data_IF_019505874027
#
_entry.id   IF_019505874027
#
_cell.length_a   1.000
_cell.length_b   1.000
_cell.length_c   1.000
_cell.angle_alpha   90.00
_cell.angle_beta   90.00
_cell.angle_gamma   90.00
#
_symmetry.space_group_name_H-M   'P 1'
#
loop_
_entity.id
_entity.type
_entity.pdbx_description
1 polymer ?
#
# COMPACT_ATOMS: atom_id res chain seq x y z
N UNK A 1 6.70 -4.16 43.29
CA UNK A 1 6.62 -5.01 41.97
C UNK A 1 5.57 -5.26 40.83
N UNK A 2 4.66 -4.84 41.30
CA UNK A 2 3.21 -4.70 40.95
C UNK A 2 2.53 -4.51 39.78
N UNK A 3 3.52 -3.14 39.56
CA UNK A 3 3.42 -2.52 38.33
C UNK A 3 3.91 -2.54 37.14
N UNK A 4 4.66 -3.34 37.06
CA UNK A 4 5.92 -3.60 36.07
C UNK A 4 5.05 -4.66 35.01
N UNK A 5 4.43 -5.87 35.49
CA UNK A 5 3.79 -6.98 35.23
C UNK A 5 2.94 -6.17 33.97
N UNK A 6 1.86 -5.28 34.71
CA UNK A 6 0.99 -4.44 34.15
C UNK A 6 1.31 -3.68 32.93
N UNK A 7 2.41 -3.32 32.61
CA UNK A 7 3.53 -2.95 31.26
C UNK A 7 3.36 -3.50 30.58
N UNK A 8 4.16 -4.55 30.67
CA UNK A 8 4.39 -5.67 30.34
C UNK A 8 3.04 -6.50 29.15
N UNK A 9 2.35 -7.00 29.42
CA UNK A 9 1.16 -7.07 28.81
C UNK A 9 0.41 -6.06 28.11
N UNK A 10 0.43 -4.52 28.74
CA UNK A 10 0.03 -3.63 27.45
C UNK A 10 0.98 -3.19 26.63
N UNK A 11 2.23 -3.49 26.54
CA UNK A 11 3.34 -3.42 25.40
C UNK A 11 2.86 -4.68 24.18
N UNK A 12 2.74 -5.75 24.63
CA UNK A 12 2.41 -6.92 24.09
C UNK A 12 0.84 -6.31 23.22
N UNK A 13 -0.06 -6.09 23.84
CA UNK A 13 -1.40 -6.04 23.24
C UNK A 13 -1.39 -4.64 22.48
N UNK A 14 -0.26 -3.60 22.75
CA UNK A 14 -0.29 -2.25 21.86
C UNK A 14 0.36 -3.02 20.39
N UNK A 15 1.51 -3.78 20.47
CA UNK A 15 2.49 -4.02 19.89
C UNK A 15 1.32 -5.51 18.78
N UNK A 16 0.13 -5.58 19.22
CA UNK A 16 -0.93 -6.90 18.61
C UNK A 16 -1.67 -5.52 17.42
N UNK A 17 -1.97 -4.68 18.20
CA UNK A 17 -2.98 -3.74 17.27
C UNK A 17 -2.06 -2.97 16.71
N UNK A 18 -0.64 -3.04 16.62
CA UNK A 18 -0.09 -2.11 15.35
C UNK A 18 0.22 -2.79 14.12
N UNK A 19 -0.18 -4.12 13.97
CA UNK A 19 -0.03 -4.91 12.60
C UNK A 19 -1.46 -4.96 11.97
N UNK A 20 -2.30 -4.21 12.24
CA UNK A 20 -3.40 -4.09 11.89
C UNK A 20 -2.86 -3.09 10.54
N UNK A 21 -2.66 -2.83 9.48
CA UNK A 21 -2.85 -1.85 8.40
C UNK A 21 -3.78 -0.81 8.70
N UNK A 22 -3.91 0.72 8.47
CA UNK A 22 -4.88 1.45 8.60
C UNK A 22 -6.08 1.13 6.98
N UNK A 23 -7.19 0.88 8.10
CA UNK A 23 -8.36 0.80 6.79
C UNK A 23 -8.58 2.23 6.49
N UNK A 24 -9.68 2.05 5.83
CA UNK A 24 -10.83 3.17 5.00
C UNK A 24 -11.64 3.43 6.13
N UNK A 25 -11.65 2.74 6.68
CA UNK A 25 -13.28 2.97 7.60
C UNK A 25 -12.14 3.26 8.95
N UNK A 26 -11.17 2.72 9.56
CA UNK A 26 -10.42 3.56 10.59
C UNK A 26 -10.02 5.03 10.37
N UNK A 27 -9.60 5.02 9.15
CA UNK A 27 -8.98 6.36 8.57
C UNK A 27 -10.41 7.53 8.66
N UNK A 28 -11.63 7.40 8.22
CA UNK A 28 -12.92 8.25 8.07
C UNK A 28 -13.52 8.41 9.62
N UNK A 29 -13.18 7.10 10.66
CA UNK A 29 -13.72 7.59 11.99
C UNK A 29 -12.30 8.24 12.52
N UNK A 30 -11.34 8.78 12.26
CA UNK A 30 -9.82 9.70 12.54
C UNK A 30 -10.54 11.02 12.55
N UNK A 31 -11.00 11.00 11.05
CA UNK A 31 -10.95 12.16 10.33
C UNK A 31 -12.74 13.21 11.26
N UNK A 32 -13.80 12.36 11.87
CA UNK A 32 -14.82 12.54 12.07
C UNK A 32 -14.42 12.81 13.58
N UNK A 33 -13.27 12.60 14.65
CA UNK A 33 -13.32 13.64 15.45
C UNK A 33 -12.79 14.67 15.23
N UNK A 34 -12.32 15.47 14.15
CA UNK A 34 -12.50 16.42 13.82
C UNK A 34 -13.01 17.01 14.31
N UNK A 35 -13.28 18.49 15.17
CA UNK A 35 -14.70 18.98 15.53
C UNK A 35 -15.20 19.52 14.53
N UNK A 36 -14.35 19.72 13.28
CA UNK A 36 -14.67 21.14 12.37
C UNK A 36 -15.24 20.19 11.03
N UNK A 37 -15.45 18.74 11.31
CA UNK A 37 -15.69 17.74 9.99
C UNK A 37 -16.79 16.87 10.57
N UNK A 38 -17.95 16.95 9.82
CA UNK A 38 -19.10 15.62 9.74
C UNK A 38 -19.47 14.86 9.11
N UNK A 39 -19.53 13.69 8.81
CA UNK A 39 -19.99 12.93 7.61
C UNK A 39 -21.62 13.22 7.31
N UNK A 40 -21.89 13.25 6.34
CA UNK A 40 -23.14 13.65 5.58
C UNK A 40 -23.92 11.68 5.17
N UNK A 41 -24.31 11.48 5.84
CA UNK A 41 -24.92 10.19 5.47
C UNK A 41 -23.81 9.05 5.86
N UNK A 42 -24.04 7.84 5.20
CA UNK A 42 -23.45 6.60 5.52
C UNK A 42 -22.50 6.48 4.10
N UNK A 43 -20.88 6.02 4.42
CA UNK A 43 -19.96 5.69 3.49
C UNK A 43 -20.69 4.39 2.54
N UNK A 44 -19.95 4.93 1.30
CA UNK A 44 -20.93 3.62 0.24
C UNK A 44 -19.02 2.80 0.37
N UNK A 45 -19.40 1.89 0.11
CA UNK A 45 -18.14 0.79 -0.26
C UNK A 45 -18.25 0.37 -1.60
N UNK A 46 -17.15 0.04 -1.97
CA UNK A 46 -16.81 -0.79 -3.27
C UNK A 46 -15.41 -1.47 -2.70
N UNK A 47 -15.54 -2.59 -3.82
CA UNK A 47 -14.92 -3.89 -3.93
C UNK A 47 -13.84 -3.92 -4.85
N UNK A 48 -13.03 -4.15 -5.82
CA UNK A 48 -12.56 -4.80 -6.74
C UNK A 48 -13.60 -5.34 -8.13
N UNK A 49 -14.83 -6.19 -7.35
CA UNK A 49 -16.18 -6.93 -8.09
C UNK A 49 -16.95 -5.90 -8.12
N UNK A 50 -17.69 -4.61 -7.52
CA UNK A 50 -18.33 -3.73 -7.84
C UNK A 50 -17.69 -2.20 -8.28
N UNK A 51 -16.71 -1.88 -8.52
CA UNK A 51 -16.08 -0.56 -8.60
C UNK A 51 -16.13 0.13 -9.81
N UNK A 52 -17.22 -1.07 -10.76
CA UNK A 52 -18.04 -0.27 -11.76
C UNK A 52 -19.10 1.11 -11.53
N UNK A 53 -19.66 0.31 -10.71
CA UNK A 53 -20.78 1.62 -10.24
C UNK A 53 -20.41 2.44 -9.97
N UNK A 54 -19.03 2.76 -9.03
CA UNK A 54 -18.38 4.15 -8.91
C UNK A 54 -17.92 5.02 -10.25
N UNK A 55 -17.01 3.86 -10.75
CA UNK A 55 -16.08 4.60 -12.12
C UNK A 55 -16.60 4.61 -13.23
N UNK A 56 -17.52 3.84 -13.59
CA UNK A 56 -18.11 2.93 -14.87
C UNK A 56 -16.67 2.33 -15.63
N UNK A 57 -16.57 2.99 -16.84
CA UNK A 57 -15.30 2.71 -17.79
C UNK A 57 -13.80 2.51 -17.42
N UNK A 58 -13.47 3.59 -16.27
CA UNK A 58 -12.43 3.08 -15.52
C UNK A 58 -12.22 1.88 -14.55
N UNK A 59 -13.49 1.80 -14.10
CA UNK A 59 -13.13 0.52 -13.04
C UNK A 59 -11.89 -0.39 -13.50
N UNK A 60 -12.10 -0.98 -14.54
CA UNK A 60 -10.98 -1.97 -15.52
C UNK A 60 -9.57 -1.48 -15.21
N UNK A 61 -9.14 -0.65 -15.26
CA UNK A 61 -8.34 0.41 -15.12
C UNK A 61 -7.42 0.68 -13.53
N UNK A 62 -8.44 0.88 -13.21
CA UNK A 62 -8.14 1.32 -11.36
C UNK A 62 -8.31 -0.36 -10.99
N UNK A 63 -9.00 -1.56 -11.48
CA UNK A 63 -8.60 -2.71 -10.81
C UNK A 63 -6.84 -3.31 -11.42
N UNK A 64 -6.26 -3.10 -12.23
CA UNK A 64 -5.50 -3.35 -13.05
C UNK A 64 -4.20 -2.35 -12.23
N UNK A 65 -4.27 -1.42 -11.76
CA UNK A 65 -3.46 -0.65 -11.01
C UNK A 65 -3.44 -1.23 -9.07
N UNK A 66 -4.40 -2.16 -9.14
CA UNK A 66 -3.99 -3.06 -7.82
C UNK A 66 -4.96 -2.11 -6.62
N UNK A 67 -6.07 -1.94 -7.02
CA UNK A 67 -7.54 -1.29 -6.12
C UNK A 67 -7.28 -2.40 -5.00
N UNK A 68 -7.57 -2.28 -3.81
CA UNK A 68 -8.32 -3.01 -2.48
C UNK A 68 -9.53 -2.77 -2.62
N UNK A 69 -9.67 -1.06 -2.50
CA UNK A 69 -11.32 -1.00 -2.42
C UNK A 69 -11.32 0.92 -2.53
N UNK A 70 -12.58 1.22 -2.81
CA UNK A 70 -12.95 2.84 -2.51
C UNK A 70 -13.49 2.68 -1.86
N UNK A 71 -14.05 3.87 -1.12
CA UNK A 71 -15.25 4.72 -0.37
C UNK A 71 -15.69 5.81 -1.13
N UNK A 72 -16.96 6.12 -0.51
CA UNK A 72 -17.48 7.23 -0.75
C UNK A 72 -18.04 7.83 0.17
N UNK A 73 -18.18 9.33 0.59
CA UNK A 73 -19.13 9.71 1.62
C UNK A 73 -18.92 10.93 1.55
N UNK A 74 -19.45 12.14 1.71
CA UNK A 74 -19.84 13.66 2.03
C UNK A 74 -20.12 13.78 3.20
N UNK A 75 -18.83 14.86 3.22
CA UNK A 75 -18.78 15.93 4.65
C UNK A 75 -18.83 16.78 4.58
N UNK A 76 -19.68 17.42 5.84
CA UNK A 76 -20.11 18.81 6.14
C UNK A 76 -18.97 19.61 6.56
N UNK A 77 -18.62 20.45 6.33
CA UNK A 77 -17.31 21.29 6.94
C UNK A 77 -18.10 22.87 7.20
N UNK A 78 -17.07 23.82 7.68
CA UNK A 78 -17.06 25.58 7.54
C UNK A 78 -17.47 26.03 6.29
N UNK A 79 -16.61 25.56 5.48
CA UNK A 79 -16.39 26.34 3.83
C UNK A 79 -17.65 25.63 2.87
N UNK A 80 -18.22 24.26 3.66
CA UNK A 80 -19.44 23.61 2.67
C UNK A 80 -19.16 22.55 2.51
N UNK A 81 -19.85 21.17 2.00
CA UNK A 81 -20.18 20.11 1.64
C UNK A 81 -18.98 19.47 0.54
N UNK A 82 -18.14 18.90 0.61
CA UNK A 82 -17.42 18.00 0.23
C UNK A 82 -17.97 16.66 0.12
N UNK A 83 -18.04 15.85 -1.27
CA UNK A 83 -17.74 14.68 -1.77
C UNK A 83 -16.00 14.20 -1.88
N UNK A 84 -16.01 13.46 -0.75
CA UNK A 84 -14.68 12.23 -0.88
C UNK A 84 -14.96 11.17 -1.33
N UNK A 85 -14.07 10.87 -2.27
CA UNK A 85 -13.53 9.25 -2.51
C UNK A 85 -12.04 9.26 -2.44
N UNK A 86 -12.49 8.11 -1.61
CA UNK A 86 -10.93 7.50 -1.35
C UNK A 86 -10.90 5.64 -1.93
N UNK A 87 -9.62 5.94 -2.39
CA UNK A 87 -9.14 4.44 -2.90
C UNK A 87 -8.42 4.31 -2.06
N UNK A 88 -8.14 2.65 -1.26
CA UNK A 88 -7.00 1.89 -1.59
C UNK A 88 -6.59 1.23 -2.19
N UNK A 89 -5.28 1.46 -2.08
CA UNK A 89 -4.29 0.56 -3.32
C UNK A 89 -4.09 -0.77 -2.25
N UNK A 90 -3.23 -1.40 -2.95
CA UNK A 90 -2.11 -2.87 -2.48
C UNK A 90 -0.81 -2.05 -1.85
N UNK A 91 -0.21 -0.87 -2.75
CA UNK A 91 0.65 -0.27 -2.32
C UNK A 91 1.21 1.00 -2.36
N UNK A 92 1.79 1.95 -2.42
CA UNK A 92 2.19 3.31 -2.50
C UNK A 92 1.99 3.34 -4.12
N UNK A 93 3.39 2.47 -4.55
CA UNK A 93 3.70 2.43 -6.36
C UNK A 93 1.99 2.74 -6.83
N UNK A 94 1.23 1.68 -6.43
CA UNK A 94 0.12 1.69 -7.04
C UNK A 94 -0.77 2.78 -6.96
N UNK A 95 -0.60 3.64 -5.71
CA UNK A 95 -1.45 4.68 -5.62
C UNK A 95 -0.88 5.69 -6.14
N UNK A 96 0.61 5.86 -6.67
CA UNK A 96 0.95 7.11 -7.53
C UNK A 96 1.14 6.33 -8.87
N UNK A 97 0.56 5.30 -9.40
CA UNK A 97 0.62 4.79 -10.76
C UNK A 97 -1.37 5.43 -10.89
N UNK A 98 -2.09 5.06 -9.98
CA UNK A 98 -3.82 5.55 -10.07
C UNK A 98 -4.03 7.27 -10.09
N UNK A 99 -2.98 7.92 -9.16
CA UNK A 99 -3.06 8.81 -9.30
C UNK A 99 -2.23 10.35 -10.26
N UNK A 100 -1.21 9.28 -10.82
CA UNK A 100 -0.41 9.77 -12.29
C UNK A 100 -1.94 9.68 -13.38
N UNK A 101 -2.14 8.51 -13.19
CA UNK A 101 -3.29 8.23 -14.55
C UNK A 101 -4.14 9.11 -15.13
N UNK A 102 -4.57 9.84 -14.62
CA UNK A 102 -5.60 11.41 -15.09
C UNK A 102 -4.76 12.81 -14.90
N UNK A 103 -3.92 12.39 -14.72
CA UNK A 103 -2.99 14.21 -13.97
C UNK A 103 -2.63 14.52 -15.44
N UNK A 104 -3.18 15.35 -15.97
CA UNK A 104 -2.76 16.09 -16.93
C UNK A 104 -2.60 17.38 -16.87
N UNK A 105 -1.40 17.98 -16.71
CA UNK A 105 -0.89 19.51 -16.13
C UNK A 105 -1.10 20.58 -17.00
N UNK A 106 -1.24 20.09 -18.47
CA UNK A 106 -1.87 21.11 -20.02
C UNK A 106 -3.48 20.96 -19.64
N UNK A 107 -3.96 20.90 -19.14
CA UNK A 107 -5.43 21.17 -18.77
C UNK A 107 -5.85 22.25 -17.99
N UNK A 108 -6.59 23.38 -18.84
CA UNK A 108 -7.04 24.56 -18.06
C UNK A 108 -7.44 24.43 -16.74
N UNK A 109 -6.98 25.69 -15.77
CA UNK A 109 -7.26 25.61 -14.62
C UNK A 109 -6.28 24.68 -13.66
N UNK A 110 -5.49 23.72 -14.25
CA UNK A 110 -4.36 22.87 -13.17
C UNK A 110 -3.86 23.47 -12.21
N UNK A 111 -4.04 22.99 -11.02
CA UNK A 111 -3.10 23.69 -10.05
C UNK A 111 -2.13 22.62 -9.11
N UNK A 112 -1.19 22.49 -9.08
CA UNK A 112 -0.37 21.83 -7.93
C UNK A 112 -1.12 22.39 -6.69
N UNK A 113 -1.06 21.50 -5.25
CA UNK A 113 -1.76 21.45 -4.22
C UNK A 113 -0.65 21.03 -3.13
N UNK A 114 -0.22 21.30 -1.89
CA UNK A 114 0.81 21.07 -1.13
C UNK A 114 0.06 19.76 -0.19
N UNK A 115 -1.06 18.81 -0.30
CA UNK A 115 -1.65 17.81 0.47
C UNK A 115 -0.83 16.47 -0.11
N UNK A 116 -0.60 15.63 1.05
CA UNK A 116 -0.55 14.56 0.86
C UNK A 116 0.82 14.34 0.35
N UNK A 117 1.28 13.16 -0.82
CA UNK A 117 3.16 13.57 -0.85
C UNK A 117 2.84 14.34 -2.38
N UNK A 118 1.61 14.69 -3.25
CA UNK A 118 1.68 15.38 -4.36
C UNK A 118 0.50 14.79 -4.33
N UNK A 119 -0.56 16.42 -4.68
CA UNK A 119 -1.45 16.66 -5.34
C UNK A 119 -1.75 17.93 -6.11
N UNK A 120 -3.11 18.01 -6.83
CA UNK A 120 -3.10 18.57 -8.13
C UNK A 120 -4.98 19.28 -7.87
N UNK A 121 -5.18 20.37 -7.99
CA UNK A 121 -6.74 20.92 -8.31
C UNK A 121 -7.05 21.12 -9.59
N UNK A 122 -7.80 20.89 -10.13
CA UNK A 122 -8.61 20.89 -11.55
C UNK A 122 -9.93 21.12 -11.33
N UNK A 123 -10.39 22.69 -11.59
CA UNK A 123 -11.97 22.84 -11.51
C UNK A 123 -12.51 22.78 -9.99
N UNK A 124 -13.48 22.16 -9.83
CA UNK A 124 -13.79 22.10 -8.35
C UNK A 124 -13.43 20.69 -7.50
N UNK A 125 -12.51 19.98 -8.18
CA UNK A 125 -12.05 18.40 -7.78
C UNK A 125 -10.38 18.84 -7.22
N UNK A 126 -10.36 18.42 -6.56
CA UNK A 126 -8.92 18.55 -5.50
C UNK A 126 -8.78 16.57 -5.37
N UNK A 127 -7.16 16.39 -6.27
CA UNK A 127 -6.71 15.14 -5.90
C UNK A 127 -5.60 15.30 -5.26
N UNK A 128 -5.59 14.32 -4.41
CA UNK A 128 -3.68 13.73 -3.80
C UNK A 128 -3.58 12.59 -3.64
N UNK A 129 -2.44 11.79 -3.02
CA UNK A 129 -1.97 10.49 -3.17
C UNK A 129 -1.09 10.59 -1.64
N UNK A 130 -1.06 9.98 -0.81
CA UNK A 130 -0.43 9.57 0.38
C UNK A 130 -0.60 8.07 0.84
N UNK A 131 1.12 7.28 1.17
CA UNK A 131 0.98 5.97 1.58
C UNK A 131 0.38 5.39 0.18
N UNK A 132 -0.85 4.40 0.64
CA UNK A 132 -0.93 3.38 -0.28
C UNK A 132 -2.35 3.76 -0.70
N UNK A 133 -2.84 5.04 -0.11
CA UNK A 133 -4.24 6.26 -0.77
C UNK A 133 -4.22 7.28 -1.78
N UNK A 134 -5.32 7.17 -2.71
CA UNK A 134 -5.69 8.17 -3.54
C UNK A 134 -7.08 8.94 -3.05
N UNK A 135 -6.98 10.18 -2.60
CA UNK A 135 -8.09 11.01 -2.41
C UNK A 135 -8.45 11.90 -3.79
N UNK A 136 -9.70 11.47 -3.71
CA UNK A 136 -10.73 12.62 -4.71
C UNK A 136 -11.34 13.34 -3.92
N UNK A 137 -11.72 14.84 -3.81
CA UNK A 137 -12.41 15.83 -3.19
C UNK A 137 -13.33 16.80 -4.19
N UNK A 138 -14.44 15.90 -4.11
CA UNK A 138 -15.39 17.82 -5.25
C UNK A 138 -16.14 18.93 -4.34
N UNK A 139 -15.83 19.80 -4.50
CA UNK A 139 -16.15 20.90 -3.47
C UNK A 139 -15.89 22.31 -3.72
N UNK A 140 -16.28 23.36 -3.27
CA UNK A 140 -15.60 24.49 -2.90
C UNK A 140 -14.42 24.23 -2.61
N UNK A 141 -12.81 25.33 -3.48
CA UNK A 141 -11.60 25.02 -3.53
C UNK A 141 -11.77 24.83 -1.40
N UNK A 142 -11.81 26.00 -0.97
CA UNK A 142 -11.61 25.84 0.57
C UNK A 142 -11.79 25.28 1.08
N UNK A 143 -13.27 24.72 0.39
CA UNK A 143 -13.22 23.24 1.32
C UNK A 143 -12.93 22.30 1.40
N UNK A 144 -12.56 22.13 0.09
CA UNK A 144 -11.30 20.61 -0.19
C UNK A 144 -10.07 20.70 0.46
N UNK A 145 -9.77 22.31 0.50
CA UNK A 145 -8.18 22.55 0.83
C UNK A 145 -8.45 21.68 2.79
N UNK A 146 -9.41 22.45 3.35
CA UNK A 146 -9.98 22.00 4.95
C UNK A 146 -9.77 21.04 4.74
N UNK A 147 -10.30 19.87 4.26
CA UNK A 147 -10.83 18.86 4.26
C UNK A 147 -9.85 17.63 4.02
N UNK A 148 -8.95 18.52 2.63
CA UNK A 148 -7.60 17.47 2.59
C UNK A 148 -6.72 17.10 3.38
N UNK A 149 -6.58 18.18 4.01
CA UNK A 149 -5.34 18.54 5.42
C UNK A 149 -5.64 17.33 6.47
N UNK A 150 -6.84 17.49 7.10
CA UNK A 150 -7.35 16.90 8.22
C UNK A 150 -7.18 14.98 7.58
N UNK A 151 -7.59 14.95 6.16
CA UNK A 151 -7.73 13.51 5.70
C UNK A 151 -5.83 13.07 5.88
N UNK A 152 -5.12 13.93 5.27
CA UNK A 152 -3.61 13.93 5.29
C UNK A 152 -3.18 13.30 6.30
N UNK A 153 -3.09 14.40 7.16
CA UNK A 153 -2.32 14.36 8.49
C UNK A 153 -3.26 12.86 9.31
N UNK A 154 -3.99 12.50 8.87
CA UNK A 154 -4.58 10.96 9.60
C UNK A 154 -4.05 10.04 8.57
N UNK A 155 -3.82 10.15 7.31
CA UNK A 155 -3.00 9.23 6.82
C UNK A 155 -1.79 8.65 6.84
N UNK A 156 -1.47 7.46 7.65
CA UNK A 156 0.04 6.85 7.83
C UNK A 156 0.65 6.04 7.14
N UNK A 157 2.00 6.15 7.47
CA UNK A 157 2.78 5.03 6.11
C UNK A 157 3.82 5.91 5.58
N UNK A 158 4.23 5.13 4.73
CA UNK A 158 5.55 6.23 3.70
C UNK A 158 5.01 6.33 2.31
N UNK A 159 4.99 7.19 1.90
CA UNK A 159 4.85 7.31 0.40
C UNK A 159 6.39 7.18 -0.65
N UNK A 160 5.97 6.28 -1.52
CA UNK A 160 7.12 5.76 -2.15
C UNK A 160 6.99 5.59 -3.45
N UNK A 161 7.66 6.51 -4.28
CA UNK A 161 7.46 6.15 -5.93
C UNK A 161 7.75 4.98 -6.59
N UNK A 162 7.23 4.15 -7.44
CA UNK A 162 8.21 3.02 -8.36
C UNK A 162 9.41 3.38 -8.41
N UNK A 163 10.70 2.40 -8.69
CA UNK A 163 12.03 2.21 -8.59
C UNK A 163 12.30 2.98 -9.81
N UNK A 164 11.10 3.08 -10.64
CA UNK A 164 11.09 3.30 -12.33
C UNK A 164 11.74 5.17 -12.24
N UNK A 165 10.47 5.47 -11.47
CA UNK A 165 10.32 6.73 -11.58
C UNK A 165 11.91 7.30 -11.11
N UNK A 166 12.54 6.92 -9.93
CA UNK A 166 13.69 7.33 -9.57
C UNK A 166 15.01 7.66 -10.29
N UNK A 167 14.61 6.81 -11.72
CA UNK A 167 15.36 6.45 -12.66
C UNK A 167 15.35 7.83 -13.96
N UNK A 168 13.97 8.74 -14.15
CA UNK A 168 13.90 9.93 -14.61
C UNK A 168 14.93 10.94 -14.36
N UNK A 169 15.81 11.69 -15.42
CA UNK A 169 16.37 12.32 -15.62
C UNK A 169 15.77 13.81 -15.22
N UNK A 170 16.47 14.33 -14.27
CA UNK A 170 15.67 15.60 -13.90
C UNK A 170 16.00 16.98 -14.79
N UNK A 171 16.96 16.98 -15.46
CA UNK A 171 17.28 17.79 -16.26
C UNK A 171 16.48 18.36 -17.69
N UNK A 172 15.78 19.18 -17.84
CA UNK A 172 14.78 20.00 -18.38
C UNK A 172 13.44 18.89 -18.54
N UNK A 173 13.23 18.17 -17.34
CA UNK A 173 11.83 17.59 -16.83
C UNK A 173 11.20 18.80 -16.84
N UNK A 174 9.53 18.68 -17.43
CA UNK A 174 8.54 19.18 -16.80
C UNK A 174 7.87 18.70 -16.12
N UNK A 175 8.22 19.21 -14.72
CA UNK A 175 7.67 18.97 -13.17
C UNK A 175 6.13 19.18 -13.20
N UNK A 176 5.79 17.55 -12.71
CA UNK A 176 4.19 17.20 -12.60
C UNK A 176 3.63 16.36 -14.07
N UNK A 177 4.90 16.43 -14.82
CA UNK A 177 4.30 15.54 -16.28
C UNK A 177 4.43 13.87 -16.07
N UNK A 178 4.97 13.49 -15.17
CA UNK A 178 5.99 11.91 -14.46
C UNK A 178 4.58 11.37 -14.43
N UNK A 179 4.69 9.87 -15.51
CA UNK A 179 3.49 9.17 -14.73
C UNK A 179 4.14 7.35 -14.95
N UNK A 180 3.64 6.95 -13.98
CA UNK A 180 3.60 5.62 -14.01
C UNK A 180 3.12 4.82 -14.40
N UNK A 181 3.13 3.83 -15.44
CA UNK A 181 2.44 2.97 -16.40
C UNK A 181 2.44 1.83 -15.92
N UNK A 182 1.47 1.37 -15.06
CA UNK A 182 1.24 -0.04 -14.75
C UNK A 182 1.00 -1.36 -15.47
N UNK A 183 0.16 -0.80 -16.72
CA UNK A 183 -1.01 -1.59 -17.61
C UNK A 183 -0.88 -0.72 -18.62
N UNK A 184 -1.26 -1.25 -19.99
CA UNK A 184 -1.56 -1.25 -21.34
C UNK A 184 -2.30 0.29 -21.01
N UNK A 185 -3.53 0.08 -20.52
CA UNK A 185 -4.65 1.12 -20.50
C UNK A 185 -4.05 2.50 -19.73
N UNK A 186 -2.34 2.55 -19.27
CA UNK A 186 -2.22 3.78 -19.09
C UNK A 186 -1.03 4.39 -19.97
N UNK A 187 -0.76 3.54 -21.09
CA UNK A 187 -0.07 4.60 -22.31
C UNK A 187 -0.97 5.04 -23.44
N UNK A 188 -0.68 6.26 -23.09
CA UNK A 188 -1.06 7.41 -24.12
C UNK A 188 -0.99 7.14 -25.58
N UNK A 189 -2.00 6.77 -26.33
CA UNK A 189 -1.91 6.47 -27.92
C UNK A 189 -0.65 7.53 -28.63
N UNK A 190 -0.91 8.79 -27.98
CA UNK A 190 0.00 9.98 -28.40
C UNK A 190 1.39 9.72 -28.52
N UNK A 191 1.95 8.50 -27.59
CA UNK A 191 3.15 8.18 -27.62
C UNK A 191 3.26 7.11 -28.85
N UNK A 192 2.54 6.32 -29.47
CA UNK A 192 2.56 5.90 -31.01
C UNK A 192 3.49 4.32 -30.81
N UNK A 193 3.44 3.72 -29.52
CA UNK A 193 4.00 2.27 -28.83
C UNK A 193 3.14 1.76 -29.52
N UNK A 194 3.68 0.23 -30.16
CA UNK A 194 3.17 -1.04 -30.02
C UNK A 194 3.20 -1.61 -28.55
N UNK A 195 2.22 -1.34 -28.00
CA UNK A 195 1.59 -1.99 -26.40
C UNK A 195 2.45 -3.67 -26.24
N UNK A 196 2.76 -4.07 -27.29
CA UNK A 196 2.64 -5.83 -27.19
C UNK A 196 4.34 -5.75 -27.19
N UNK A 197 4.93 -4.77 -27.14
CA UNK A 197 6.62 -4.66 -27.05
C UNK A 197 7.41 -4.19 -26.09
N UNK A 198 5.94 -3.48 -25.50
CA UNK A 198 7.10 -3.37 -24.00
C UNK A 198 7.08 -4.06 -22.92
N UNK A 199 6.72 -5.09 -22.80
CA UNK A 199 6.63 -6.23 -22.03
C UNK A 199 5.49 -6.17 -20.74
N UNK A 200 4.71 -6.00 -20.59
CA UNK A 200 4.07 -5.83 -19.18
C UNK A 200 4.07 -7.67 -18.72
N UNK A 201 4.20 -8.99 -19.86
CA UNK A 201 4.03 -9.98 -19.12
C UNK A 201 5.28 -10.39 -18.99
N UNK A 202 6.50 -9.47 -18.87
CA UNK A 202 7.48 -9.77 -17.87
C UNK A 202 8.14 -8.74 -17.02
N UNK A 203 7.13 -8.53 -16.57
CA UNK A 203 6.99 -7.58 -15.30
C UNK A 203 7.93 -5.98 -15.38
N UNK A 204 7.56 -5.84 -16.27
CA UNK A 204 8.64 -4.30 -16.60
C UNK A 204 7.71 -3.08 -16.01
N UNK A 205 8.10 -2.01 -14.96
CA UNK A 205 7.90 -0.98 -14.40
C UNK A 205 7.96 0.15 -15.95
N UNK A 206 6.75 0.90 -15.82
CA UNK A 206 7.05 1.95 -16.33
C UNK A 206 6.53 3.21 -16.33
N UNK A 207 7.76 4.22 -16.39
CA UNK A 207 7.38 6.15 -16.12
C UNK A 207 7.37 6.75 -17.18
N UNK A 208 6.99 7.55 -17.65
CA UNK A 208 7.12 8.24 -18.60
C UNK A 208 7.13 9.94 -18.23
N UNK A 209 7.32 10.92 -18.75
CA UNK A 209 7.40 12.38 -18.52
C UNK A 209 7.41 13.49 -19.48
N UNK A 210 7.68 14.55 -19.81
CA UNK A 210 7.60 15.42 -20.48
C UNK A 210 8.95 16.11 -20.44
N UNK A 211 9.87 16.60 -21.10
CA UNK A 211 10.73 17.24 -21.54
C UNK A 211 10.70 18.35 -22.40
N UNK A 212 11.41 19.26 -21.90
CA UNK A 212 11.69 20.81 -22.54
C UNK A 212 13.17 21.16 -23.13
N UNK A 213 13.37 20.37 -24.00
CA UNK A 213 14.77 20.60 -24.43
C UNK A 213 14.87 22.15 -25.65
N UNK A 214 15.63 22.99 -25.00
CA UNK A 214 15.78 24.50 -25.67
C UNK A 214 14.58 24.73 -26.82
N UNK A 215 13.42 24.87 -25.71
CA UNK A 215 12.12 25.47 -26.64
C UNK A 215 11.10 24.05 -27.25
N UNK A 216 11.58 22.86 -27.26
CA UNK A 216 11.60 21.96 -28.23
C UNK A 216 10.60 21.08 -26.95
N UNK A 217 9.80 20.27 -27.22
CA UNK A 217 9.29 19.24 -26.14
C UNK A 217 9.22 18.07 -26.88
N UNK A 218 9.92 16.61 -25.96
CA UNK A 218 9.28 15.44 -25.97
C UNK A 218 9.35 15.00 -24.77
N UNK A 219 8.73 13.16 -25.40
CA UNK A 219 8.29 12.43 -24.28
C UNK A 219 9.16 11.18 -24.02
N UNK A 220 9.90 10.91 -22.70
CA UNK A 220 10.51 9.78 -22.07
C UNK A 220 9.73 9.12 -21.88
N UNK A 221 9.68 7.72 -22.00
CA UNK A 221 9.31 6.36 -21.85
C UNK A 221 10.56 5.11 -21.57
N UNK A 222 10.33 5.33 -20.32
CA UNK A 222 11.44 4.46 -19.55
C UNK A 222 11.15 3.32 -19.01
N UNK A 223 11.59 2.31 -19.44
CA UNK A 223 11.38 1.23 -18.64
C UNK A 223 12.33 0.19 -18.05
N UNK A 224 11.84 0.00 -17.12
CA UNK A 224 13.41 -0.92 -15.95
C UNK A 224 12.26 -2.52 -15.75
N UNK A 225 13.46 -3.02 -16.27
CA UNK A 225 13.01 -4.64 -16.54
C UNK A 225 13.32 -5.20 -15.17
N UNK A 226 13.18 -6.60 -15.18
CA UNK A 226 13.90 -7.20 -13.76
C UNK A 226 14.70 -7.46 -13.63
N UNK A 227 15.41 -7.72 -15.14
CA UNK A 227 16.67 -8.03 -15.25
C UNK A 227 17.32 -7.65 -16.09
N UNK A 228 18.55 -7.25 -16.06
CA UNK A 228 19.71 -6.78 -17.42
C UNK A 228 19.36 -7.89 -18.68
N UNK A 229 18.96 -9.24 -18.76
CA UNK A 229 18.85 -9.96 -19.29
C UNK A 229 17.29 -9.55 -20.38
N UNK A 230 16.38 -9.54 -19.56
CA UNK A 230 15.31 -9.19 -20.53
C UNK A 230 14.98 -7.84 -20.85
N UNK A 231 15.76 -6.95 -20.21
CA UNK A 231 15.99 -5.87 -20.68
C UNK A 231 16.56 -5.76 -22.18
N UNK A 232 17.75 -6.49 -21.83
CA UNK A 232 18.16 -7.29 -23.41
C UNK A 232 17.50 -7.59 -24.56
N UNK A 233 16.69 -8.80 -24.11
CA UNK A 233 15.65 -9.24 -24.92
C UNK A 233 14.86 -8.53 -25.62
N UNK A 234 14.24 -7.65 -24.72
CA UNK A 234 13.30 -6.12 -25.18
C UNK A 234 14.31 -5.20 -26.16
N UNK A 235 15.22 -4.66 -25.94
CA UNK A 235 16.23 -3.65 -26.58
C UNK A 235 16.49 -4.35 -28.32
N UNK A 236 17.09 -5.86 -28.19
CA UNK A 236 16.55 -6.63 -29.57
C UNK A 236 15.60 -6.02 -30.38
N UNK A 237 14.11 -7.20 -30.01
CA UNK A 237 13.52 -6.52 -30.30
C UNK A 237 13.22 -5.02 -30.86
N UNK A 238 13.25 -4.28 -30.32
CA UNK A 238 13.14 -3.07 -30.99
C UNK A 238 13.98 -2.63 -32.12
N UNK A 239 15.05 -2.92 -32.17
CA UNK A 239 15.99 -2.76 -33.09
C UNK A 239 15.77 -3.66 -34.13
N UNK A 240 14.91 -4.81 -34.19
CA UNK A 240 14.88 -5.33 -35.48
C UNK A 240 13.78 -5.43 -36.07
N UNK A 241 12.67 -4.44 -34.87
CA UNK A 241 11.16 -3.69 -35.85
C UNK A 241 11.73 -2.68 -36.77
N UNK A 242 12.94 -2.11 -36.43
CA UNK A 242 12.95 -0.81 -37.17
C UNK A 242 12.15 0.63 -36.84
N UNK A 243 11.36 0.16 -35.91
CA UNK A 243 10.32 1.64 -35.42
C UNK A 243 10.53 2.53 -34.79
N UNK A 244 11.83 2.67 -34.08
CA UNK A 244 12.11 3.40 -33.33
C UNK A 244 13.63 3.92 -33.67
N UNK A 245 13.96 5.02 -34.29
CA UNK A 245 15.53 5.45 -35.02
C UNK A 245 16.16 5.18 -33.81
N UNK A 246 18.02 4.60 -33.84
CA UNK A 246 18.92 4.36 -33.14
C UNK A 246 18.96 5.35 -32.29
N UNK A 247 18.64 6.86 -32.62
CA UNK A 247 19.83 8.18 -31.82
C UNK A 247 18.11 8.60 -31.00
N UNK A 248 16.99 8.02 -31.07
CA UNK A 248 15.89 8.20 -29.90
C UNK A 248 15.72 7.01 -28.70
N UNK A 249 16.26 6.53 -28.98
CA UNK A 249 16.46 4.71 -27.79
C UNK A 249 17.96 5.06 -27.25
N UNK A 250 18.15 4.22 -25.78
CA UNK A 250 19.22 4.19 -25.27
C UNK A 250 18.91 2.52 -23.65
N UNK A 251 19.83 2.14 -23.76
CA UNK A 251 19.80 1.01 -23.01
C UNK A 251 20.87 0.95 -22.23
N UNK A 252 20.34 0.93 -20.66
CA UNK A 252 21.76 1.33 -19.92
C UNK A 252 21.35 -0.08 -18.17
N UNK A 253 21.82 -0.98 -18.03
CA UNK A 253 21.79 -1.95 -17.45
C UNK A 253 20.28 -2.66 -17.60
N UNK A 254 19.63 -2.76 -16.78
CA UNK A 254 18.00 -3.04 -16.84
C UNK A 254 16.96 -1.99 -17.60
N UNK A 255 17.38 -0.73 -17.94
CA UNK A 255 16.50 0.31 -18.59
C UNK A 255 16.96 0.58 -19.76
N UNK A 256 15.32 1.19 -20.08
CA UNK A 256 15.43 0.99 -21.86
C UNK A 256 14.68 2.36 -21.96
N UNK A 257 15.36 3.54 -22.46
CA UNK A 257 14.58 4.53 -22.56
C UNK A 257 14.46 5.19 -23.97
N UNK A 258 13.49 5.36 -24.47
CA UNK A 258 12.70 5.68 -25.44
C UNK A 258 12.26 7.29 -25.72
N UNK A 259 12.80 7.91 -26.41
CA UNK A 259 12.06 9.47 -26.75
C UNK A 259 11.13 9.56 -27.75
N UNK A 260 9.88 9.85 -27.62
CA UNK A 260 8.89 10.10 -28.41
C UNK A 260 8.47 11.64 -28.30
N UNK A 261 7.81 11.98 -29.29
CA UNK A 261 7.47 13.15 -29.75
C UNK A 261 8.30 14.30 -30.53
N UNK A 262 9.72 14.10 -30.21
CA UNK A 262 10.56 14.62 -31.28
C UNK A 262 11.51 13.51 -31.89
N UNK A 263 11.80 14.18 -33.35
CA UNK A 263 12.70 13.35 -34.47
C UNK A 263 14.36 13.96 -34.13
N UNK A 264 14.29 15.22 -33.30
CA UNK A 264 15.93 15.75 -33.31
C UNK A 264 16.92 14.99 -32.52
N UNK A 265 18.40 14.62 -32.95
CA UNK A 265 19.20 13.86 -32.08
C UNK A 265 19.54 14.74 -30.98
N UNK A 266 19.49 16.40 -30.95
CA UNK A 266 20.47 16.77 -29.89
C UNK A 266 19.38 16.88 -28.95
N UNK A 267 17.67 17.05 -29.20
CA UNK A 267 16.91 16.45 -28.18
C UNK A 267 16.76 15.52 -27.26
N UNK A 268 17.14 14.58 -28.01
CA UNK A 268 17.29 13.22 -27.78
C UNK A 268 18.23 12.54 -26.66
N UNK A 269 19.37 13.53 -27.59
CA UNK A 269 20.90 13.14 -26.18
C UNK A 269 20.31 13.80 -25.41
N UNK A 270 20.52 15.01 -25.21
CA UNK A 270 20.24 15.67 -23.80
C UNK A 270 19.32 15.19 -22.54
N UNK A 271 18.51 14.12 -23.35
CA UNK A 271 17.18 13.94 -22.23
C UNK A 271 17.75 11.90 -22.13
N UNK A 272 18.33 11.33 -23.11
CA UNK A 272 18.90 10.03 -23.10
C UNK A 272 20.59 10.27 -22.20
N UNK A 273 21.54 11.25 -22.51
CA UNK A 273 22.41 11.60 -21.59
C UNK A 273 22.22 11.13 -20.09
N UNK A 274 21.13 11.68 -19.70
CA UNK A 274 20.43 11.60 -18.64
C UNK A 274 20.22 10.88 -17.33
N UNK A 275 19.40 9.62 -18.39
CA UNK A 275 19.36 8.28 -17.73
C UNK A 275 20.46 7.20 -17.25
N UNK A 276 20.51 7.01 -16.21
CA UNK A 276 21.92 5.98 -15.75
C UNK A 276 21.28 5.30 -14.40
N UNK A 277 22.36 4.30 -14.87
CA UNK A 277 21.95 3.10 -13.50
C UNK A 277 23.31 2.86 -12.97
N UNK A 278 23.25 3.01 -11.85
CA UNK A 278 24.10 2.79 -10.77
C UNK A 278 23.72 0.86 -10.19
N UNK A 279 24.36 0.28 -10.45
CA UNK A 279 23.90 -0.91 -9.42
C UNK A 279 25.25 -0.88 -7.95
N UNK A 280 24.40 -0.85 -7.65
CA UNK A 280 24.70 -1.06 -6.11
C UNK A 280 25.08 -2.31 -5.82
N UNK A 281 26.84 -2.73 -6.23
CA UNK A 281 26.85 -4.37 -5.71
C UNK A 281 27.21 -4.27 -4.42
N UNK A 282 26.17 -4.51 -3.42
CA UNK A 282 26.15 -5.22 -1.72
C UNK A 282 27.13 -6.18 -1.71
N UNK A 283 28.56 -6.45 -1.19
CA UNK A 283 29.67 -7.11 -1.44
C UNK A 283 28.32 -8.17 -0.08
N UNK A 284 28.31 -9.57 -0.07
CA UNK A 284 27.94 -10.20 1.00
C UNK A 284 29.01 -10.26 2.07
N UNK A 285 28.60 -9.64 3.30
CA UNK A 285 29.44 -9.61 4.56
C UNK A 285 29.27 -11.13 4.99
N UNK A 286 30.77 -11.39 5.32
CA UNK A 286 31.30 -12.57 5.39
C UNK A 286 30.40 -12.80 6.86
N UNK A 287 29.30 -14.35 6.67
CA UNK A 287 28.70 -14.69 8.04
C UNK A 287 29.83 -14.69 9.43
N UNK A 288 29.06 -14.45 10.46
CA UNK A 288 29.68 -14.20 11.38
C UNK A 288 29.96 -15.81 11.73
N UNK A 289 31.47 -15.90 12.07
CA UNK A 289 31.52 -17.49 12.78
C UNK A 289 31.63 -17.51 13.64
N UNK A 290 29.89 -18.25 13.61
CA UNK A 290 29.41 -18.54 14.93
C UNK A 290 29.87 -20.02 15.67
N UNK A 291 30.87 -20.57 16.51
CA UNK A 291 31.75 -21.25 17.16
C UNK A 291 30.48 -22.59 17.68
N UNK A 292 30.65 -23.17 16.74
CA UNK A 292 29.50 -24.84 17.47
C UNK A 292 29.55 -24.54 19.08
N UNK A 293 30.53 -24.49 20.21
CA UNK A 293 30.14 -23.94 21.40
C UNK A 293 29.59 -23.39 21.79
N UNK A 294 29.47 -22.12 21.20
CA UNK A 294 28.64 -20.66 21.53
C UNK A 294 27.42 -20.80 21.15
N UNK A 295 27.23 -21.98 20.32
CA UNK A 295 25.29 -21.81 19.82
C UNK A 295 25.49 -23.06 20.92
N UNK A 296 25.99 -23.84 20.84
CA UNK A 296 25.56 -25.25 22.10
C UNK A 296 25.18 -24.50 23.34
N UNK A 297 26.07 -23.41 24.03
CA UNK A 297 25.76 -22.82 25.42
C UNK A 297 24.85 -21.84 25.32
N UNK A 298 24.84 -20.95 24.48
CA UNK A 298 23.08 -20.23 24.11
C UNK A 298 22.03 -20.86 23.88
N UNK A 299 21.82 -22.42 23.45
CA UNK A 299 20.75 -23.35 23.62
C UNK A 299 20.32 -23.30 24.69
N UNK A 300 21.48 -24.11 25.85
CA UNK A 300 20.87 -24.62 26.85
C UNK A 300 21.23 -23.94 27.46
N UNK A 301 21.74 -22.55 27.58
CA UNK A 301 21.10 -21.23 28.55
C UNK A 301 19.95 -20.44 28.29
N UNK A 302 18.98 -20.84 26.94
CA UNK A 302 17.70 -20.19 27.07
C UNK A 302 16.98 -21.79 27.67
N UNK A 303 17.19 -22.95 27.71
CA UNK A 303 16.61 -23.66 28.01
C UNK A 303 16.40 -23.96 29.82
N UNK A 304 17.62 -23.67 29.75
CA UNK A 304 17.78 -23.29 31.88
C UNK A 304 17.07 -22.05 32.15
N UNK A 305 16.51 -21.11 31.43
CA UNK A 305 16.42 -19.96 31.56
C UNK A 305 14.35 -20.16 30.86
N UNK A 306 13.99 -21.02 30.11
CA UNK A 306 12.90 -21.81 29.65
C UNK A 306 12.00 -22.16 31.14
N UNK A 307 12.87 -23.38 31.19
CA UNK A 307 12.63 -24.12 32.61
C UNK A 307 12.61 -23.62 34.07
N UNK A 308 13.29 -22.46 34.46
CA UNK A 308 13.23 -21.59 35.81
C UNK A 308 11.61 -21.07 35.50
N UNK A 309 11.48 -20.63 34.21
CA UNK A 309 10.82 -19.59 34.22
C UNK A 309 9.25 -20.45 34.16
N UNK A 310 9.00 -21.56 33.73
CA UNK A 310 8.11 -22.46 33.65
C UNK A 310 7.60 -23.33 35.26
N UNK A 311 8.88 -23.52 36.18
CA UNK A 311 8.97 -23.48 37.52
C UNK A 311 8.31 -22.44 38.18
N UNK A 312 8.98 -21.29 37.94
CA UNK A 312 8.47 -20.12 38.63
C UNK A 312 6.41 -19.77 38.86
N UNK A 313 6.62 -20.10 37.49
CA UNK A 313 4.64 -19.79 37.07
C UNK A 313 3.92 -20.52 37.23
N UNK A 314 4.48 -22.72 37.35
CA UNK A 314 3.46 -23.17 38.24
C UNK A 314 3.63 -22.87 39.43
N UNK A 315 4.46 -22.77 40.23
CA UNK A 315 4.15 -22.69 41.39
C UNK A 315 3.77 -21.56 41.85
N UNK A 316 3.61 -20.22 41.07
CA UNK A 316 2.82 -19.52 41.49
C UNK A 316 1.48 -19.22 41.38
N UNK A 317 1.21 -20.12 40.34
CA UNK A 317 -0.56 -20.52 39.69
C UNK A 317 -1.10 -21.55 40.77
N UNK A 318 -0.14 -22.31 41.68
CA UNK A 318 -0.47 -23.07 42.32
C UNK A 318 -0.46 -22.61 43.76
N UNK A 319 0.09 -21.75 44.07
CA UNK A 319 0.14 -20.81 45.51
C UNK A 319 -0.78 -19.71 45.66
N UNK A 320 -1.01 -19.12 44.19
CA UNK A 320 -2.41 -18.33 44.04
C UNK A 320 -3.49 -19.32 44.46
N UNK A 321 -3.58 -20.55 43.89
CA UNK A 321 -4.66 -21.18 43.55
C UNK A 321 -5.16 -21.61 45.38
N UNK A 322 -4.19 -22.31 45.86
CA UNK A 322 -4.15 -22.56 47.70
C UNK A 322 -4.54 -21.36 48.32
N UNK A 323 -4.23 -20.24 47.81
CA UNK A 323 -4.28 -18.89 48.93
C UNK A 323 -5.65 -18.45 48.40
N UNK A 324 -5.94 -18.27 47.48
CA UNK A 324 -7.75 -18.53 46.98
C UNK A 324 -8.95 -19.00 47.53
N UNK A 325 -8.68 -20.41 47.92
CA UNK A 325 -9.10 -21.42 48.12
C UNK A 325 -9.02 -21.33 49.97
N UNK A 326 -8.04 -20.62 50.88
CA UNK A 326 -8.05 -20.31 51.85
C UNK A 326 -8.59 -18.92 52.07
N UNK A 327 -8.39 -17.92 51.55
CA UNK A 327 -9.46 -17.25 51.61
C UNK A 327 -11.10 -16.87 51.02
N UNK A 328 -11.46 -16.94 50.71
CA UNK A 328 -12.47 -17.22 49.53
C UNK A 328 -12.85 -18.88 49.03
N UNK A 329 -13.77 -19.44 50.32
CA UNK A 329 -13.76 -20.97 49.95
C UNK A 329 -15.38 -20.29 48.97
N UNK A 330 -15.58 -21.81 48.53
CA UNK A 330 -17.22 -21.85 47.97
C UNK A 330 -17.24 -21.09 46.27
N UNK A 331 -17.22 -19.72 46.19
CA UNK A 331 -17.32 -18.72 45.42
C UNK A 331 -16.61 -18.79 44.13
N UNK A 332 -15.49 -19.40 43.84
CA UNK A 332 -14.15 -19.52 42.56
C UNK A 332 -14.27 -21.16 42.33
N UNK A 333 -13.91 -21.93 42.93
CA UNK A 333 -13.24 -23.13 42.45
C UNK A 333 -13.88 -24.23 43.12
N UNK A 334 -14.89 -24.32 44.24
CA UNK A 334 -15.27 -25.34 44.75
C UNK A 334 -16.69 -24.79 44.83
N UNK A 335 -17.44 -24.37 43.70
CA UNK A 335 -19.15 -24.52 43.54
C UNK A 335 -19.76 -25.94 43.87
N UNK A 336 -21.11 -25.85 44.54
CA UNK A 336 -21.43 -27.49 44.68
C UNK A 336 -22.29 -27.53 43.52
N UNK A 337 -22.62 -26.83 42.56
CA UNK A 337 -22.97 -26.94 41.16
C UNK A 337 -22.14 -27.89 40.66
N UNK A 338 -20.98 -27.65 40.20
CA UNK A 338 -20.07 -28.12 39.78
C UNK A 338 -19.49 -29.39 39.83
N UNK A 339 -19.80 -30.08 41.46
CA UNK A 339 -19.54 -31.59 41.74
C UNK A 339 -20.28 -32.40 41.48
N UNK A 340 -21.46 -32.44 40.82
CA UNK A 340 -22.40 -33.28 40.21
C UNK A 340 -21.77 -34.40 39.38
N UNK A 341 -21.39 -35.50 39.71
CA UNK A 341 -21.10 -36.73 39.29
C UNK A 341 -22.10 -36.61 38.10
N UNK A 342 -21.75 -36.70 36.34
CA UNK A 342 -22.76 -37.70 35.38
C UNK A 342 -22.90 -38.70 35.95
N UNK A 343 -23.74 -39.64 36.54
CA UNK A 343 -24.46 -41.22 36.82
C UNK A 343 -25.21 -41.18 35.26
N UNK A 344 -24.04 -41.98 34.32
CA UNK A 344 -24.62 -42.33 33.04
C UNK A 344 -26.00 -43.76 33.92
N UNK A 345 -27.10 -43.26 33.88
CA UNK A 345 -27.53 -44.51 34.64
C UNK A 345 -27.93 -45.59 33.07
N UNK A 346 -27.10 -46.58 32.56
CA UNK A 346 -27.34 -47.61 31.43
C UNK A 346 -28.28 -48.62 31.54
N UNK A 347 -28.61 -48.82 32.90
CA UNK A 347 -29.70 -49.90 33.12
C UNK A 347 -31.03 -49.53 33.40
N UNK A 348 -31.45 -48.78 33.20
CA UNK A 348 -33.03 -48.41 32.61
C UNK A 348 -32.95 -48.82 31.51
N UNK A 349 -33.73 -50.14 30.94
CA UNK A 349 -34.05 -50.52 29.42
C UNK A 349 -34.82 -49.32 28.29
N UNK A 350 -34.92 -49.39 27.19
CA UNK A 350 -35.14 -49.09 26.32
C UNK A 350 -36.57 -49.43 26.18
N UNK A 351 -37.59 -47.94 26.05
CA UNK A 351 -38.84 -48.00 25.81
C UNK A 351 -39.45 -48.93 24.88
N UNK A 352 -40.56 -49.88 25.56
CA UNK A 352 -41.20 -50.68 24.96
C UNK A 352 -42.61 -49.83 24.68
N UNK A 353 -42.41 -49.30 23.55
CA UNK A 353 -43.74 -48.70 23.15
C UNK A 353 -44.71 -49.63 22.25
N UNK A 354 -45.93 -49.84 22.35
CA UNK A 354 -47.21 -50.67 21.47
C UNK A 354 -48.41 -50.08 22.54
N UNK A 355 -49.65 -50.26 22.11
CA UNK A 355 -50.10 -50.10 20.29
C UNK A 355 -51.42 -49.69 20.91
N UNK A 356 -52.36 -49.24 19.65
CA UNK A 356 -53.70 -49.63 19.45
C UNK A 356 -53.87 -48.65 18.02
N UNK A 357 -54.66 -49.40 16.88
CA UNK A 357 -55.27 -50.43 16.80
C UNK A 357 -53.98 -50.59 15.14
#
# INVERSE_FOLDING_TARGET
>A
MTRQWFWSLLLALLLTAALQGQSRESLLRAVAENPSWSPAGKPNQYTQKNIEELAGNRASAINHYGLIGATTQSWRGPQGIVRLTLYEMIDASAAYGLFTLDRNINQPGFTSVPFGSEGFRVANRTFFWQSNYVVWLEGSGPATDDLARAISENIFGRSRKPPVSSHLPPQNLVQGSEKYVLDETGISPELGLDRRLLGFEDSVEIATADYLVGGKSAHLVLLLYPTQQVAQKYALHWEASDSIDPGLRKRVGPLVALVRGSRDPGVASAILDGVNYESQVTWNEPRPDISFPDMILTIFGFIGIALLFTIVAGISFGGLRIFVKARYPDRIFDRTEDMEIIQLKLTKGVIHKQLEE
#
